data_IF_473767088470
#
_entry.id   IF_473767088470
#
_cell.length_a   1.000
_cell.length_b   1.000
_cell.length_c   1.000
_cell.angle_alpha   90.00
_cell.angle_beta   90.00
_cell.angle_gamma   90.00
#
_symmetry.space_group_name_H-M   'P 1'
#
loop_
_entity.id
_entity.type
_entity.pdbx_description
1 polymer ?
#
# COMPACT_ATOMS: atom_id res chain seq x y z
N UNK A 1 55.28 9.10 16.28
CA UNK A 1 54.44 9.05 15.12
C UNK A 1 53.13 8.53 15.22
N UNK A 2 52.15 9.63 15.59
CA UNK A 2 51.00 9.18 15.94
C UNK A 2 49.99 8.17 14.45
N UNK A 3 49.65 6.81 14.39
CA UNK A 3 48.79 6.38 13.54
C UNK A 3 47.49 7.29 13.47
N UNK A 4 46.65 7.94 12.03
CA UNK A 4 46.27 8.68 12.49
C UNK A 4 45.36 7.47 12.50
N UNK A 5 44.23 8.00 13.14
CA UNK A 5 42.97 6.67 13.42
C UNK A 5 42.38 6.69 11.87
N UNK A 6 42.48 5.05 10.98
CA UNK A 6 42.04 4.97 10.28
C UNK A 6 40.52 5.39 9.83
N UNK A 7 40.08 6.43 9.67
CA UNK A 7 38.58 6.93 8.87
C UNK A 7 38.33 5.32 8.31
N UNK A 8 37.34 5.00 9.03
CA UNK A 8 36.88 3.96 8.19
C UNK A 8 36.26 4.56 6.82
N UNK A 9 36.99 4.63 5.97
CA UNK A 9 36.32 4.87 4.70
C UNK A 9 35.42 3.95 4.32
N UNK A 10 33.82 4.36 4.68
CA UNK A 10 32.28 3.76 4.09
C UNK A 10 32.58 4.25 2.71
N UNK A 11 32.99 3.34 1.67
CA UNK A 11 32.91 3.76 0.47
C UNK A 11 31.51 4.43 -0.53
N UNK A 12 30.40 4.27 0.11
CA UNK A 12 29.36 4.48 0.32
C UNK A 12 28.99 5.37 0.94
N UNK A 13 27.87 6.23 -0.32
CA UNK A 13 27.89 8.01 -0.18
C UNK A 13 26.60 7.49 1.48
N UNK A 14 27.43 8.37 2.43
CA UNK A 14 26.62 8.55 3.49
C UNK A 14 25.38 8.75 3.26
N UNK A 15 25.16 9.44 2.37
CA UNK A 15 23.12 10.27 1.44
C UNK A 15 22.95 8.87 1.48
N UNK A 16 23.21 8.09 0.63
CA UNK A 16 22.39 6.78 0.34
C UNK A 16 21.85 5.67 1.55
N UNK A 17 22.84 6.12 2.17
CA UNK A 17 22.75 4.65 3.43
C UNK A 17 21.84 5.29 4.89
N UNK A 18 21.98 6.72 5.22
CA UNK A 18 21.23 7.22 5.80
C UNK A 18 19.33 7.39 4.94
N UNK A 19 19.44 7.44 3.30
CA UNK A 19 18.82 7.27 2.86
C UNK A 19 17.35 6.22 3.16
N UNK A 20 18.25 4.63 2.82
CA UNK A 20 17.79 3.46 2.76
C UNK A 20 17.24 3.55 4.05
N UNK A 21 18.37 4.14 5.36
CA UNK A 21 17.52 3.89 6.68
C UNK A 21 16.37 4.38 7.11
N UNK A 22 16.40 5.51 6.57
CA UNK A 22 15.23 6.66 6.59
C UNK A 22 14.15 5.54 6.07
N UNK A 23 14.27 5.77 4.77
CA UNK A 23 12.79 4.40 3.88
C UNK A 23 12.35 3.92 4.49
N UNK A 24 13.33 2.78 4.67
CA UNK A 24 13.32 1.21 5.51
C UNK A 24 12.26 1.28 7.31
N UNK A 25 12.65 2.62 7.91
CA UNK A 25 12.64 3.09 9.10
C UNK A 25 10.77 2.99 8.94
N UNK A 26 10.43 4.34 8.20
CA UNK A 26 9.22 4.99 7.52
C UNK A 26 7.97 3.77 7.55
N UNK A 27 8.80 2.84 6.39
CA UNK A 27 7.92 1.58 6.22
C UNK A 27 7.36 0.61 7.40
N UNK A 28 8.47 0.64 7.98
CA UNK A 28 8.69 -0.51 9.65
C UNK A 28 7.69 0.24 10.47
N UNK A 29 7.51 2.08 10.36
CA UNK A 29 6.62 2.18 11.19
C UNK A 29 4.96 2.05 11.18
N UNK A 30 5.10 2.32 9.67
CA UNK A 30 3.94 2.30 9.31
C UNK A 30 3.26 0.54 8.96
N UNK A 31 3.55 -0.30 8.95
CA UNK A 31 3.69 -1.78 9.20
C UNK A 31 3.49 -2.20 10.32
N UNK A 32 4.10 -1.89 11.71
CA UNK A 32 3.77 -1.76 13.00
C UNK A 32 1.86 -0.86 13.27
N UNK A 33 2.32 0.19 12.73
CA UNK A 33 0.36 0.52 12.32
C UNK A 33 -0.56 -0.09 12.45
N UNK A 34 0.03 -0.79 11.19
CA UNK A 34 -1.11 -1.60 10.28
C UNK A 34 -1.26 -2.92 10.98
N UNK A 35 -0.48 -3.70 11.12
CA UNK A 35 -0.42 -4.75 12.29
C UNK A 35 -0.96 -4.64 13.27
N UNK A 36 -0.68 -3.62 14.48
CA UNK A 36 -1.73 -2.89 15.21
C UNK A 36 -2.82 -2.93 15.25
N UNK A 37 -3.20 -1.88 13.93
CA UNK A 37 -4.85 -2.14 13.84
C UNK A 37 -5.14 -3.38 13.32
N UNK A 38 -5.07 -4.00 12.62
CA UNK A 38 -5.44 -4.88 12.75
C UNK A 38 -5.84 -6.09 13.50
N UNK A 39 -4.88 -6.27 14.77
CA UNK A 39 -5.38 -6.65 15.74
C UNK A 39 -5.84 -6.27 16.96
N UNK A 40 -6.06 -4.93 16.67
CA UNK A 40 -7.07 -4.03 17.44
C UNK A 40 -8.77 -4.43 17.04
N UNK A 41 -8.80 -4.27 15.68
CA UNK A 41 -9.91 -4.72 15.10
C UNK A 41 -10.52 -6.33 15.25
N UNK A 42 -9.65 -7.23 15.34
CA UNK A 42 -9.74 -8.85 15.78
C UNK A 42 -10.02 -8.91 17.12
N UNK A 43 -9.72 -8.18 17.87
CA UNK A 43 -10.23 -7.96 19.48
C UNK A 43 -12.02 -7.62 19.67
N UNK A 44 -11.78 -6.20 18.96
CA UNK A 44 -13.20 -5.68 18.82
C UNK A 44 -13.94 -6.31 18.40
N UNK A 45 -14.20 -6.80 17.22
CA UNK A 45 -15.43 -7.20 16.47
C UNK A 45 -15.79 -8.96 17.14
N UNK A 46 -15.28 -9.72 17.88
CA UNK A 46 -15.68 -10.80 18.42
C UNK A 46 -16.07 -12.03 17.42
N UNK A 47 -15.36 -11.33 16.00
CA UNK A 47 -16.25 -12.37 14.45
C UNK A 47 -15.60 -13.90 14.82
N UNK A 48 -16.31 -14.75 14.94
CA UNK A 48 -16.50 -16.25 14.08
C UNK A 48 -17.19 -15.54 12.50
N UNK A 49 -16.26 -16.04 11.50
CA UNK A 49 -16.37 -15.89 10.43
C UNK A 49 -16.48 -14.52 9.41
N UNK A 50 -15.65 -13.89 9.84
CA UNK A 50 -15.30 -12.96 8.57
C UNK A 50 -13.65 -12.57 8.36
N UNK A 51 -13.29 -14.40 8.16
CA UNK A 51 -11.73 -14.08 7.82
C UNK A 51 -11.62 -14.54 6.42
N UNK A 52 -11.33 -13.66 5.70
CA UNK A 52 -9.83 -13.52 4.81
C UNK A 52 -9.02 -11.94 4.46
N UNK A 53 -10.26 -11.03 3.89
CA UNK A 53 -9.28 -9.56 3.76
C UNK A 53 -8.61 -8.95 4.78
N UNK A 54 -9.23 -9.48 6.45
CA UNK A 54 -8.59 -8.68 7.52
C UNK A 54 -7.01 -8.92 7.95
N UNK A 55 -7.14 -10.51 7.55
CA UNK A 55 -6.12 -11.37 7.21
C UNK A 55 -4.84 -11.35 6.80
N UNK A 56 -5.07 -11.58 5.54
CA UNK A 56 -4.64 -11.20 4.82
C UNK A 56 -3.92 -9.87 4.71
N UNK A 57 -4.70 -8.75 4.88
CA UNK A 57 -3.64 -7.62 5.25
C UNK A 57 -2.51 -7.39 6.88
N UNK A 58 -3.46 -8.39 7.65
CA UNK A 58 -2.44 -8.15 8.85
C UNK A 58 -1.11 -9.45 8.23
N UNK A 59 -0.75 -10.32 7.58
CA UNK A 59 -0.06 -11.12 7.27
C UNK A 59 0.96 -10.62 6.50
N UNK A 60 0.50 -9.80 5.41
CA UNK A 60 1.05 -8.61 4.58
C UNK A 60 1.96 -7.50 5.13
N UNK A 61 1.09 -7.28 6.09
CA UNK A 61 1.55 -5.98 7.60
C UNK A 61 3.03 -7.21 8.19
N UNK A 62 2.62 -8.20 8.62
CA UNK A 62 4.26 -8.94 9.02
C UNK A 62 5.43 -8.92 8.33
N UNK A 63 4.57 -9.56 7.27
CA UNK A 63 5.92 -9.73 5.87
C UNK A 63 6.49 -8.63 5.95
N UNK A 64 5.84 -7.26 5.23
CA UNK A 64 6.48 -5.83 5.69
C UNK A 64 7.57 -5.54 6.74
N UNK A 65 6.68 -5.45 7.86
CA UNK A 65 7.78 -5.51 9.25
C UNK A 65 8.94 -6.25 9.26
N UNK A 66 9.34 -7.60 9.29
CA UNK A 66 9.84 -8.57 8.79
C UNK A 66 11.17 -7.93 7.93
N UNK A 67 10.37 -7.63 6.48
CA UNK A 67 11.61 -7.11 5.46
C UNK A 67 12.30 -5.64 6.05
N UNK A 68 11.28 -5.13 6.25
CA UNK A 68 12.10 -3.57 6.75
C UNK A 68 13.20 -3.30 8.00
N UNK A 69 12.61 -4.37 8.73
CA UNK A 69 13.41 -4.60 9.79
C UNK A 69 14.57 -5.02 10.15
N UNK A 70 14.72 -5.81 8.95
CA UNK A 70 16.10 -6.42 8.19
C UNK A 70 17.05 -5.74 7.65
N UNK A 71 16.33 -5.01 6.74
CA UNK A 71 16.63 -3.90 5.55
C UNK A 71 17.39 -2.65 6.94
N UNK A 72 16.59 -2.12 7.75
CA UNK A 72 17.49 -1.36 8.96
C UNK A 72 18.76 -1.81 10.00
N UNK A 73 18.59 -3.34 10.16
CA UNK A 73 19.48 -4.24 10.92
C UNK A 73 20.95 -4.35 10.25
N UNK A 74 20.31 -4.75 8.94
CA UNK A 74 21.36 -4.73 7.62
C UNK A 74 22.22 -3.24 7.25
N UNK A 75 21.18 -1.99 7.28
CA UNK A 75 22.05 -1.14 7.00
C UNK A 75 22.94 -0.37 8.00
N UNK A 76 22.36 -0.65 9.53
CA UNK A 76 23.26 -0.10 10.72
C UNK A 76 24.52 -1.11 11.17
N UNK A 77 24.21 -2.49 10.59
CA UNK A 77 25.59 -3.10 11.03
C UNK A 77 26.34 -3.55 9.85
N UNK A 78 25.96 -2.96 9.18
CA UNK A 78 26.58 -2.85 7.53
C UNK A 78 27.06 -4.54 6.80
N UNK A 79 25.84 -5.53 7.54
CA UNK A 79 26.14 -6.97 7.68
C UNK A 79 25.83 -7.36 5.73
N UNK A 80 26.48 -7.94 4.77
CA UNK A 80 26.45 -8.22 3.19
C UNK A 80 25.26 -8.89 3.34
N UNK A 81 25.00 -10.08 4.00
CA UNK A 81 24.63 -11.11 4.08
C UNK A 81 22.77 -10.40 3.91
N UNK A 82 22.65 -9.66 5.42
CA UNK A 82 21.62 -9.43 5.56
C UNK A 82 20.82 -8.39 4.10
N UNK A 83 21.70 -7.68 3.97
CA UNK A 83 21.51 -6.71 2.62
C UNK A 83 21.32 -7.06 1.62
N UNK A 84 21.93 -8.66 1.06
CA UNK A 84 21.86 -9.50 0.05
C UNK A 84 20.29 -9.83 -0.22
N UNK A 85 20.28 -10.34 1.41
CA UNK A 85 18.75 -11.01 1.46
C UNK A 85 17.60 -9.83 1.21
N UNK A 86 17.56 -8.62 1.56
CA UNK A 86 16.97 -7.61 1.95
C UNK A 86 16.56 -7.44 0.26
N UNK A 87 17.66 -7.51 -0.14
CA UNK A 87 17.95 -7.27 -1.63
C UNK A 87 17.28 -7.66 -2.84
N UNK A 88 17.30 -9.33 -2.51
CA UNK A 88 16.75 -10.81 -3.03
C UNK A 88 14.85 -10.42 -2.70
N UNK A 89 14.73 -10.41 -1.86
CA UNK A 89 13.52 -10.00 -1.09
C UNK A 89 12.59 -9.05 -1.96
N UNK A 90 13.31 -7.37 -1.81
CA UNK A 90 13.05 -6.48 -2.66
C UNK A 90 12.76 -7.28 -4.46
N UNK A 91 13.52 -7.75 -4.91
CA UNK A 91 12.92 -8.12 -6.63
C UNK A 91 12.43 -9.24 -6.64
N UNK A 92 11.85 -9.87 -5.27
CA UNK A 92 10.86 -10.49 -5.73
C UNK A 92 9.60 -9.67 -5.61
N UNK A 93 9.31 -9.04 -4.75
CA UNK A 93 8.56 -8.05 -4.47
C UNK A 93 7.91 -7.50 -5.40
N UNK A 94 9.05 -6.82 -6.43
CA UNK A 94 8.96 -5.87 -7.27
C UNK A 94 8.68 -6.59 -8.84
N UNK A 95 8.90 -8.26 -8.77
CA UNK A 95 8.30 -9.07 -9.74
C UNK A 95 7.12 -9.52 -9.42
N UNK A 96 6.61 -9.84 -8.83
CA UNK A 96 5.33 -10.00 -8.23
C UNK A 96 4.82 -8.65 -7.87
N UNK A 97 4.63 -7.47 -8.40
CA UNK A 97 4.60 -6.23 -8.12
C UNK A 97 3.91 -5.89 -10.12
N UNK A 98 4.54 -6.18 -10.73
CA UNK A 98 5.16 -6.38 -12.20
C UNK A 98 3.69 -7.05 -12.71
N UNK A 99 3.87 -8.36 -12.45
CA UNK A 99 3.05 -9.43 -12.51
C UNK A 99 1.67 -9.11 -12.29
N UNK A 100 1.30 -8.96 -11.25
CA UNK A 100 -0.18 -8.07 -10.39
C UNK A 100 -0.58 -7.01 -11.49
N UNK A 101 0.39 -6.30 -11.94
CA UNK A 101 0.01 -4.87 -12.67
C UNK A 101 -0.30 -5.80 -13.72
N UNK A 102 0.40 -6.53 -14.52
CA UNK A 102 -0.07 -7.39 -15.72
C UNK A 102 -1.28 -7.57 -15.39
N UNK A 103 -1.55 -8.62 -14.86
CA UNK A 103 -2.34 -9.61 -14.60
C UNK A 103 -3.64 -8.86 -14.36
N UNK A 104 -3.77 -7.17 -13.43
CA UNK A 104 -4.84 -6.20 -13.11
C UNK A 104 -5.27 -5.70 -14.72
N UNK A 105 -4.29 -5.51 -15.00
CA UNK A 105 -4.67 -4.92 -16.70
C UNK A 105 -5.33 -5.27 -17.31
N UNK A 106 -4.72 -7.29 -17.58
CA UNK A 106 -6.08 -8.23 -18.83
C UNK A 106 -6.98 -8.47 -17.83
N UNK A 107 -6.98 -8.30 -16.35
CA UNK A 107 -8.53 -8.95 -15.93
C UNK A 107 -9.29 -7.70 -15.52
N UNK A 108 -8.63 -6.53 -16.05
CA UNK A 108 -9.76 -5.11 -15.35
C UNK A 108 -11.00 -5.64 -15.23
N UNK A 109 -11.66 -6.11 -16.46
CA UNK A 109 -13.37 -6.24 -16.45
C UNK A 109 -13.70 -6.99 -15.52
N UNK A 110 -13.28 -8.57 -15.57
CA UNK A 110 -13.22 -9.36 -14.03
C UNK A 110 -13.04 -8.78 -12.77
N UNK A 111 -11.80 -8.07 -13.00
CA UNK A 111 -11.69 -7.31 -11.65
C UNK A 111 -12.92 -6.38 -10.90
N UNK A 112 -13.12 -5.87 -12.18
CA UNK A 112 -14.46 -4.66 -11.79
C UNK A 112 -15.28 -4.81 -11.29
N UNK A 113 -16.13 -6.23 -11.94
CA UNK A 113 -17.05 -6.90 -11.81
C UNK A 113 -17.34 -7.64 -10.38
N UNK A 114 -15.95 -7.94 -9.67
CA UNK A 114 -15.99 -8.39 -8.15
C UNK A 114 -15.63 -7.20 -7.22
N UNK A 115 -15.37 -6.16 -7.63
CA UNK A 115 -14.77 -4.76 -6.68
C UNK A 115 -16.65 -4.31 -6.71
N UNK A 116 -17.41 -4.84 -7.84
CA UNK A 116 -18.91 -4.15 -7.58
C UNK A 116 -19.99 -4.87 -6.90
N UNK A 117 -19.06 -6.44 -6.63
CA UNK A 117 -20.02 -7.21 -5.68
C UNK A 117 -19.99 -7.22 -4.66
N UNK A 118 -18.29 -6.54 -4.46
CA UNK A 118 -17.74 -6.38 -3.06
C UNK A 118 -18.87 -5.11 -2.03
N UNK A 119 -18.83 -3.97 -3.39
CA UNK A 119 -19.39 -2.82 -2.93
C UNK A 119 -21.06 -2.92 -2.66
N UNK A 120 -21.32 -3.54 -3.50
CA UNK A 120 -23.03 -3.99 -3.39
C UNK A 120 -23.49 -4.69 -2.22
N UNK A 121 -22.34 -5.60 -2.01
CA UNK A 121 -22.67 -6.28 -0.49
C UNK A 121 -22.33 -5.65 0.86
N UNK A 122 -21.65 -4.57 0.63
CA UNK A 122 -21.27 -3.31 1.78
C UNK A 122 -22.18 -2.08 2.04
N UNK A 123 -22.64 -2.09 0.89
CA UNK A 123 -24.04 -1.13 0.45
C UNK A 123 -25.53 -1.51 1.24
N UNK A 124 -25.46 -2.56 1.70
CA UNK A 124 -26.56 -3.78 2.31
C UNK A 124 -26.56 -3.13 3.60
N UNK A 125 -25.36 -3.12 4.14
CA UNK A 125 -24.89 -2.88 5.49
C UNK A 125 -24.24 -1.78 6.10
N UNK A 126 -24.40 -0.40 5.13
CA UNK A 126 -23.73 0.65 5.24
C UNK A 126 -24.08 1.88 6.36
N UNK A 127 -25.25 1.64 6.59
CA UNK A 127 -25.80 2.35 7.97
C UNK A 127 -25.59 1.31 9.27
N UNK A 128 -24.70 0.34 8.89
CA UNK A 128 -24.62 -0.98 10.79
C UNK A 128 -23.12 -0.84 11.32
N UNK A 129 -22.75 -0.09 10.38
CA UNK A 129 -21.09 0.25 11.01
C UNK A 129 -20.38 1.30 10.57
N UNK A 130 -20.34 2.59 11.61
CA UNK A 130 -19.61 3.61 11.32
C UNK A 130 -18.54 3.58 10.25
N UNK A 131 -17.07 2.91 10.48
CA UNK A 131 -16.27 2.89 9.55
C UNK A 131 -16.86 2.51 8.32
N UNK A 132 -17.47 1.18 8.23
CA UNK A 132 -18.13 1.23 6.58
C UNK A 132 -18.77 2.21 6.25
N UNK A 133 -19.20 2.97 6.96
CA UNK A 133 -20.17 4.34 6.09
C UNK A 133 -18.74 5.01 5.92
N UNK A 134 -17.65 5.82 6.67
CA UNK A 134 -16.51 6.23 6.67
C UNK A 134 -16.06 6.02 5.33
N UNK A 135 -15.71 4.21 5.47
CA UNK A 135 -14.78 4.27 4.07
C UNK A 135 -15.28 3.88 2.54
N UNK A 136 -16.76 3.55 2.64
CA UNK A 136 -17.40 4.27 1.42
C UNK A 136 -17.51 5.10 0.90
N UNK A 137 -17.94 6.45 1.87
CA UNK A 137 -18.17 8.01 1.78
C UNK A 137 -16.75 8.39 1.12
N UNK A 138 -15.34 8.05 1.83
CA UNK A 138 -13.99 7.84 1.53
C UNK A 138 -13.52 7.42 0.15
N UNK A 139 -14.37 6.62 -0.05
CA UNK A 139 -14.25 5.60 -1.53
C UNK A 139 -14.57 6.55 -3.03
N UNK A 140 -16.20 6.22 -2.76
CA UNK A 140 -17.04 7.68 -3.59
C UNK A 140 -16.76 8.74 -3.89
N UNK A 141 -16.04 9.93 -3.12
CA UNK A 141 -15.23 10.91 -2.74
C UNK A 141 -13.71 11.22 -4.01
N UNK A 142 -13.31 9.77 -3.21
CA UNK A 142 -12.13 10.31 -3.92
C UNK A 142 -11.87 9.71 -5.26
N UNK A 143 -12.80 8.70 -5.91
CA UNK A 143 -12.78 8.27 -7.31
C UNK A 143 -13.71 8.32 -8.13
N UNK A 144 -14.66 9.91 -7.06
CA UNK A 144 -16.02 10.24 -8.26
C UNK A 144 -16.65 9.34 -8.45
N UNK A 145 -17.17 7.92 -7.78
CA UNK A 145 -18.07 7.07 -8.03
C UNK A 145 -19.26 7.23 -6.85
N UNK A 146 -20.12 6.32 -7.47
CA UNK A 146 -21.40 6.26 -6.71
C UNK A 146 -21.97 4.90 -6.91
N UNK A 147 -22.01 4.31 -6.14
CA UNK A 147 -22.48 3.18 -5.95
C UNK A 147 -21.13 1.50 -6.76
N UNK A 148 -21.92 0.58 -7.09
CA UNK A 148 -20.74 -0.49 -7.08
C UNK A 148 -20.39 -0.56 -8.74
N UNK A 149 -21.48 -0.43 -9.55
CA UNK A 149 -21.88 -0.12 -10.89
C UNK A 149 -22.67 1.60 -11.10
N UNK A 150 -23.75 1.74 -10.52
CA UNK A 150 -24.57 2.90 -10.60
C UNK A 150 -24.98 3.25 -9.42
N UNK A 151 -25.36 4.57 -9.50
CA UNK A 151 -25.88 4.95 -8.00
C UNK A 151 -27.51 4.25 -7.74
N UNK A 152 -28.09 3.71 -8.68
CA UNK A 152 -29.43 2.93 -8.10
C UNK A 152 -29.12 1.46 -7.61
N UNK A 153 -27.62 1.20 -7.49
CA UNK A 153 -27.08 0.04 -6.42
C UNK A 153 -27.62 0.22 -4.69
N UNK A 154 -27.88 1.49 -4.89
CA UNK A 154 -27.97 2.33 -3.31
C UNK A 154 -29.40 1.70 -2.90
N UNK A 155 -30.36 1.44 -4.04
CA UNK A 155 -31.76 1.16 -3.36
C UNK A 155 -31.28 -0.64 -3.06
N UNK A 156 -30.97 -0.98 -2.89
CA UNK A 156 -30.20 -2.06 -2.28
C UNK A 156 -30.59 -2.49 -0.49
N UNK A 157 -30.43 -0.88 0.19
CA UNK A 157 -29.90 -0.42 1.29
C UNK A 157 -31.36 -0.77 1.78
N UNK A 158 -31.94 -0.44 2.79
CA UNK A 158 -33.54 -0.80 3.13
C UNK A 158 -33.27 0.96 3.60
N UNK A 159 -32.76 1.62 4.06
CA UNK A 159 -32.73 3.30 4.05
C UNK A 159 -33.05 3.87 2.88
N UNK A 160 -32.00 3.49 1.39
CA UNK A 160 -32.46 4.16 0.20
C UNK A 160 -33.69 3.55 -0.77
N UNK A 161 -33.87 1.87 -0.49
CA UNK A 161 -34.49 1.26 -1.08
C UNK A 161 -35.74 2.08 -1.85
N UNK A 162 -36.34 2.70 -2.81
CA UNK A 162 -37.60 3.57 -3.38
C UNK A 162 -38.77 3.00 -3.28
N UNK A 163 -38.99 1.83 -2.58
CA UNK A 163 -40.46 1.51 -2.31
C UNK A 163 -41.57 2.20 -1.92
N UNK A 164 -42.76 2.36 -2.60
CA UNK A 164 -43.55 3.34 -1.69
C UNK A 164 -43.83 2.93 -0.38
N UNK A 165 -43.48 2.17 0.55
CA UNK A 165 -43.90 1.86 1.53
C UNK A 165 -42.86 1.74 2.72
N UNK A 166 -41.41 2.50 2.08
CA UNK A 166 -40.24 2.43 2.86
C UNK A 166 -40.43 3.93 3.84
N UNK A 167 -40.34 4.31 5.06
CA UNK A 167 -40.65 5.20 5.86
C UNK A 167 -39.73 5.59 6.13
N UNK A 168 -38.30 5.42 5.24
CA UNK A 168 -37.13 6.28 5.72
C UNK A 168 -37.00 7.70 4.93
N UNK A 169 -36.84 8.73 5.48
CA UNK A 169 -36.58 9.95 4.94
C UNK A 169 -35.27 10.33 3.67
N UNK A 170 -34.31 9.43 3.82
CA UNK A 170 -33.54 8.75 2.54
C UNK A 170 -34.08 7.93 1.50
N UNK A 171 -35.58 7.68 1.52
CA UNK A 171 -36.04 6.75 0.62
C UNK A 171 -35.70 7.45 -0.78
N UNK A 172 -35.35 6.62 -2.30
CA UNK A 172 -35.16 7.32 -2.82
C UNK A 172 -33.78 8.14 -3.68
N UNK A 173 -32.95 8.45 -2.58
CA UNK A 173 -31.79 9.05 -2.04
C UNK A 173 -30.63 8.30 -2.23
N UNK A 174 -29.52 8.93 -2.21
CA UNK A 174 -27.91 8.14 -2.43
C UNK A 174 -27.40 9.17 -1.19
N UNK A 175 -25.98 8.68 -0.48
CA UNK A 175 -25.89 9.41 0.62
C UNK A 175 -24.53 10.59 -0.26
N UNK A 176 -24.91 11.57 0.64
CA UNK A 176 -23.86 12.85 0.50
C UNK A 176 -22.49 12.80 -0.29
N UNK A 177 -21.90 11.36 -0.07
CA UNK A 177 -20.75 11.58 -0.60
C UNK A 177 -21.03 10.77 -2.62
N UNK A 178 -22.18 10.57 -2.73
CA UNK A 178 -22.66 10.48 -4.02
C UNK A 178 -22.66 11.94 -4.97
N UNK A 179 -22.98 12.76 -4.36
CA UNK A 179 -23.47 13.80 -4.77
C UNK A 179 -22.40 15.21 -5.18
N UNK A 180 -22.29 15.16 -6.21
CA UNK A 180 -21.74 16.15 -6.94
C UNK A 180 -22.21 17.20 -6.56
N UNK A 181 -21.05 18.21 -5.73
CA UNK A 181 -21.15 19.75 -5.80
C UNK A 181 -20.61 20.51 -6.60
N UNK A 182 -21.94 21.08 -6.99
CA UNK A 182 -22.16 22.33 -7.84
C UNK A 182 -21.13 22.95 -7.55
N UNK A 183 -19.80 23.03 -8.18
CA UNK A 183 -18.99 24.35 -8.18
C UNK A 183 -19.05 25.14 -9.74
N UNK A 184 -19.63 26.05 -10.37
CA UNK A 184 -19.63 26.61 -11.46
C UNK A 184 -17.75 26.24 -12.47
N UNK A 185 -17.60 25.15 -12.50
CA UNK A 185 -16.65 24.79 -13.12
C UNK A 185 -16.94 23.63 -13.64
N UNK A 186 -17.29 23.67 -15.13
CA UNK A 186 -17.31 22.73 -16.27
C UNK A 186 -15.98 22.04 -16.38
N UNK A 187 -15.22 20.86 -14.96
CA UNK A 187 -14.61 20.45 -15.92
C UNK A 187 -15.47 19.41 -16.85
N UNK A 188 -15.76 19.37 -17.88
CA UNK A 188 -15.83 18.11 -18.78
C UNK A 188 -15.36 16.72 -18.60
N UNK A 189 -15.34 15.58 -18.13
CA UNK A 189 -15.15 14.58 -17.71
C UNK A 189 -14.64 13.76 -19.46
N UNK A 190 -13.22 14.66 -19.07
CA UNK A 190 -12.05 13.71 -20.27
C UNK A 190 -11.05 13.53 -19.37
N UNK A 191 -11.30 12.04 -19.43
CA UNK A 191 -10.30 10.78 -18.84
C UNK A 191 -10.32 10.97 -17.02
N UNK A 192 -11.57 10.14 -16.31
CA UNK A 192 -10.59 9.57 -15.13
C UNK A 192 -9.49 9.04 -15.00
N UNK A 193 -8.63 9.17 -16.55
CA UNK A 193 -7.02 8.75 -16.33
C UNK A 193 -6.23 10.17 -15.72
N UNK A 194 -6.65 10.70 -15.09
CA UNK A 194 -5.82 12.02 -14.55
C UNK A 194 -5.49 11.98 -13.20
N UNK A 195 -5.59 10.93 -12.39
CA UNK A 195 -4.64 10.68 -11.66
C UNK A 195 -3.51 10.20 -11.80
N UNK A 196 -2.15 11.06 -11.83
CA UNK A 196 -1.10 10.31 -11.72
C UNK A 196 -1.31 8.86 -11.53
N UNK A 197 -0.48 7.83 -12.10
CA UNK A 197 -1.23 6.45 -11.58
C UNK A 197 -0.18 6.51 -10.44
N UNK A 198 -0.46 6.27 -8.82
CA UNK A 198 -0.02 6.27 -8.02
C UNK A 198 0.45 4.97 -7.48
N UNK A 199 0.10 4.64 -8.41
CA UNK A 199 1.44 3.24 -8.72
C UNK A 199 2.76 3.10 -9.50
N UNK A 200 2.75 4.33 -10.59
CA UNK A 200 4.03 4.27 -10.91
C UNK A 200 4.54 5.20 -10.23
N UNK A 201 4.70 5.92 -9.23
CA UNK A 201 5.63 6.01 -8.10
C UNK A 201 6.04 5.57 -7.40
N UNK A 202 4.95 4.71 -6.84
CA UNK A 202 5.55 3.66 -6.41
C UNK A 202 6.53 2.36 -6.77
N UNK A 203 6.16 1.97 -8.36
CA UNK A 203 7.04 1.01 -8.67
C UNK A 203 8.80 2.21 -8.84
N UNK A 204 8.52 2.96 -9.47
CA UNK A 204 10.03 4.26 -9.11
C UNK A 204 10.91 4.19 -8.38
N UNK A 205 9.94 4.75 -7.36
CA UNK A 205 10.50 4.59 -5.84
C UNK A 205 11.37 3.03 -5.11
N UNK A 206 10.31 2.14 -5.36
CA UNK A 206 11.21 0.71 -5.57
C UNK A 206 12.45 0.71 -6.58
N UNK A 207 12.24 0.77 -7.97
CA UNK A 207 13.17 0.48 -8.94
C UNK A 207 14.79 1.21 -8.48
N UNK A 208 14.69 2.95 -7.96
CA UNK A 208 15.45 3.32 -7.44
C UNK A 208 15.82 2.61 -6.01
N UNK A 209 14.90 2.58 -5.17
CA UNK A 209 15.76 1.49 -4.14
C UNK A 209 16.69 0.46 -4.62
N UNK A 210 16.11 -0.41 -5.13
CA UNK A 210 16.30 -1.39 -5.64
C UNK A 210 18.03 -1.18 -6.21
N UNK A 211 17.84 -0.05 -6.91
CA UNK A 211 19.31 0.33 -7.97
C UNK A 211 20.45 0.52 -6.77
N UNK A 212 19.80 1.44 -6.09
CA UNK A 212 20.67 2.18 -4.99
C UNK A 212 21.27 1.37 -4.09
N UNK A 213 20.56 -0.03 -3.52
CA UNK A 213 20.76 -1.34 -2.59
C UNK A 213 21.66 -2.23 -3.47
N UNK A 214 21.65 -2.57 -4.87
CA UNK A 214 22.59 -3.75 -5.72
C UNK A 214 23.91 -2.26 -5.82
N UNK A 215 24.39 -1.36 -6.00
CA UNK A 215 25.28 -0.27 -5.97
C UNK A 215 25.80 -0.40 -4.55
N UNK A 216 25.05 -0.62 -3.63
CA UNK A 216 25.84 -0.68 -2.57
C UNK A 216 26.34 -1.92 -2.02
N UNK A 217 25.69 -3.18 -2.20
CA UNK A 217 26.17 -4.85 -2.39
C UNK A 217 26.90 -4.62 -3.21
N UNK A 218 27.50 -4.02 -4.32
CA UNK A 218 28.83 -4.11 -5.35
C UNK A 218 30.13 -4.04 -4.91
N UNK A 219 29.53 -2.25 -4.18
CA UNK A 219 31.11 -1.99 -3.83
C UNK A 219 31.58 -2.46 -2.09
N UNK A 220 30.39 -2.74 -1.11
CA UNK A 220 30.71 -3.37 -0.75
C UNK A 220 31.42 -5.20 -0.71
N UNK A 221 31.03 -5.87 -1.90
CA UNK A 221 31.72 -7.03 -1.84
C UNK A 221 33.40 -7.04 -2.58
N UNK A 222 32.91 -5.76 -4.10
CA UNK A 222 34.95 -5.31 -4.57
C UNK A 222 35.66 -4.97 -3.14
N UNK A 223 35.25 -4.26 -1.97
CA UNK A 223 35.96 -4.12 -1.24
C UNK A 223 36.16 -5.32 0.01
N UNK A 224 35.15 -5.75 0.69
CA UNK A 224 35.47 -7.20 0.88
C UNK A 224 36.53 -7.88 -0.29
N UNK A 225 36.60 -8.27 -1.65
CA UNK A 225 37.89 -9.15 -2.25
C UNK A 225 38.68 -8.30 -1.90
N UNK A 226 38.50 -7.04 -2.25
CA UNK A 226 39.99 -6.02 -2.00
C UNK A 226 40.89 -6.15 -0.75
N UNK A 227 40.47 -6.43 0.39
CA UNK A 227 40.73 -6.13 1.76
C UNK A 227 42.00 -7.04 2.01
N UNK A 228 42.43 -8.01 1.50
CA UNK A 228 42.94 -9.17 1.39
C UNK A 228 44.07 -9.01 0.50
N UNK A 229 44.16 -8.17 -0.17
CA UNK A 229 45.51 -8.18 -1.31
C UNK A 229 46.43 -7.33 -0.88
N UNK A 230 47.63 -8.03 -1.34
CA UNK A 230 48.73 -7.81 -0.06
C UNK A 230 49.41 -6.49 -0.92
N UNK A 231 48.95 -5.51 -1.42
CA UNK A 231 49.32 -4.55 -2.18
C UNK A 231 49.21 -3.06 -0.67
N UNK A 232 48.66 -3.29 0.11
CA UNK A 232 48.44 -2.55 1.10
C UNK A 232 48.82 -2.73 2.27
#
# INVERSE_FOLDING_TARGET
MARPQGDEFSFVSPAVKYVLFFFNALFWMISMATVAAGVYARLLKHAEAAVDLAVLFMAVGVLIFLITFCGCVGSLRENICLLQAFSVCLTIVFLLQLAASVLGFVFSDKARGKVSDIINAAIVHYRDDLDLQNLIDFGQKEFSCCGGVSYKDWSQNMYFNCTPANPSQERCSVPFSCCLRDTHQVRTVSSGLGGTPRGLVGILLAQILIHQIKDQIKLQLYNHQHRADPWY
#
